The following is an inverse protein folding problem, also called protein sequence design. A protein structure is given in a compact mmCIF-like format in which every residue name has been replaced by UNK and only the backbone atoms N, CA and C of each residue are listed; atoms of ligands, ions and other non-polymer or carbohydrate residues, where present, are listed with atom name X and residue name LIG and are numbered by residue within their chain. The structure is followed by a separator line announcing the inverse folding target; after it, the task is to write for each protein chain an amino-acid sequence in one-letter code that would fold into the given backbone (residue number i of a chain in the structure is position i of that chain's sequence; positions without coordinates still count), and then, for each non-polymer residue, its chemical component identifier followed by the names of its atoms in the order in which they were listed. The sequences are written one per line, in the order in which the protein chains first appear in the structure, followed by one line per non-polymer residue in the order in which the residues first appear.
data_IF_274748322435
#
_entry.id   IF_274748322435
#
_cell.length_a   1.000
_cell.length_b   1.000
_cell.length_c   1.000
_cell.angle_alpha   90.00
_cell.angle_beta   90.00
_cell.angle_gamma   90.00
#
_symmetry.space_group_name_H-M   'P 1'
#
loop_
_entity.id
_entity.type
_entity.pdbx_description
1 polymer ?
#
# COMPACT_ATOMS: atom_id res chain seq x y z
N UNK A 1 -22.51 -44.11 -22.64
CA UNK A 1 -22.82 -44.92 -20.77
C UNK A 1 -21.82 -44.85 -20.16
N UNK A 2 -21.39 -43.65 -19.68
CA UNK A 2 -20.86 -44.18 -18.29
C UNK A 2 -20.67 -42.79 -17.73
N UNK A 3 -20.96 -42.51 -17.02
CA UNK A 3 -21.21 -41.44 -15.71
C UNK A 3 -19.80 -41.43 -15.13
N UNK A 4 -19.09 -39.08 -15.27
CA UNK A 4 -18.46 -39.10 -14.10
C UNK A 4 -19.34 -39.04 -12.99
N UNK A 5 -19.03 -39.77 -12.03
CA UNK A 5 -19.40 -39.31 -10.93
C UNK A 5 -18.77 -37.99 -9.78
N UNK A 6 -19.69 -37.61 -9.77
CA UNK A 6 -19.68 -36.76 -8.72
C UNK A 6 -19.08 -36.50 -7.41
N UNK A 7 -17.63 -35.69 -7.68
CA UNK A 7 -17.24 -35.64 -6.45
C UNK A 7 -17.97 -34.09 -5.72
N UNK A 8 -18.56 -34.12 -5.30
CA UNK A 8 -19.51 -32.96 -4.64
C UNK A 8 -19.40 -33.33 -3.33
N UNK A 9 -18.61 -33.47 -2.54
CA UNK A 9 -18.45 -33.19 -1.09
C UNK A 9 -18.04 -31.86 -0.53
N UNK A 10 -19.29 -30.74 -0.77
CA UNK A 10 -19.59 -29.48 -0.31
C UNK A 10 -19.06 -29.98 1.40
N UNK A 11 -18.35 -30.10 1.95
CA UNK A 11 -18.36 -29.59 3.47
C UNK A 11 -18.53 -28.10 3.52
N UNK A 12 -19.77 -27.89 4.25
CA UNK A 12 -20.29 -26.65 4.14
C UNK A 12 -19.28 -25.98 5.67
N UNK A 13 -18.40 -25.25 4.77
CA UNK A 13 -17.51 -24.30 5.83
C UNK A 13 -18.02 -23.43 6.42
N UNK A 14 -18.34 -23.27 7.79
CA UNK A 14 -19.20 -22.43 8.51
C UNK A 14 -17.94 -20.83 7.95
N UNK A 15 -18.89 -20.30 7.29
CA UNK A 15 -17.70 -18.90 6.77
C UNK A 15 -17.23 -18.48 7.80
N UNK A 16 -15.88 -18.51 8.15
CA UNK A 16 -15.30 -17.83 9.76
C UNK A 16 -15.31 -15.92 9.17
N UNK A 17 -15.52 -15.56 8.05
CA UNK A 17 -15.53 -14.11 7.80
C UNK A 17 -16.66 -13.29 8.22
N UNK A 18 -16.65 -12.85 8.85
CA UNK A 18 -18.21 -12.13 9.83
C UNK A 18 -18.79 -10.60 9.91
N UNK A 19 -19.64 -10.18 9.46
CA UNK A 19 -19.94 -9.06 9.78
C UNK A 19 -19.58 -8.46 11.01
N UNK A 20 -19.30 -7.33 11.30
CA UNK A 20 -19.68 -6.49 12.85
C UNK A 20 -21.25 -6.91 13.52
N UNK A 21 -22.12 -7.02 12.81
CA UNK A 21 -23.01 -7.15 13.76
C UNK A 21 -23.20 -8.56 14.12
N UNK A 22 -23.29 -9.45 13.12
CA UNK A 22 -23.09 -11.05 13.20
C UNK A 22 -21.67 -11.91 13.57
N UNK A 23 -20.57 -10.82 14.44
CA UNK A 23 -20.06 -11.28 15.03
C UNK A 23 -20.61 -10.58 16.73
N UNK A 24 -20.72 -10.02 17.05
CA UNK A 24 -21.09 -8.97 18.15
C UNK A 24 -22.11 -9.77 18.28
N UNK A 25 -23.51 -10.29 17.84
CA UNK A 25 -24.01 -11.40 18.47
C UNK A 25 -23.35 -12.74 19.04
N UNK A 26 -22.54 -13.00 18.27
CA UNK A 26 -21.30 -14.26 18.66
C UNK A 26 -20.70 -13.88 19.77
N UNK A 27 -20.06 -12.72 19.85
CA UNK A 27 -19.40 -12.25 21.04
C UNK A 27 -20.17 -12.31 22.10
N UNK A 28 -21.53 -11.93 22.20
CA UNK A 28 -22.69 -12.14 23.71
C UNK A 28 -22.48 -13.49 23.84
N UNK A 29 -22.88 -14.42 22.54
CA UNK A 29 -22.57 -15.97 22.98
C UNK A 29 -21.68 -16.68 23.87
N UNK A 30 -20.82 -16.44 23.60
CA UNK A 30 -19.40 -16.36 24.12
C UNK A 30 -18.66 -15.83 25.44
N UNK A 31 -19.66 -14.70 25.53
CA UNK A 31 -19.37 -14.58 27.01
C UNK A 31 -20.75 -15.10 28.39
N UNK A 32 -21.97 -15.28 27.05
CA UNK A 32 -22.49 -16.13 28.37
C UNK A 32 -22.10 -17.61 28.43
N UNK A 33 -21.64 -18.05 28.13
CA UNK A 33 -20.75 -19.37 28.18
C UNK A 33 -19.29 -19.69 28.36
N UNK A 34 -19.23 -18.25 29.48
CA UNK A 34 -17.77 -18.45 30.13
C UNK A 34 -16.87 -18.51 29.27
N UNK A 35 -16.27 -18.06 27.79
CA UNK A 35 -15.33 -18.39 26.59
C UNK A 35 -14.63 -17.46 26.65
N UNK A 36 -13.27 -16.97 26.91
CA UNK A 36 -12.19 -16.03 26.34
C UNK A 36 -12.69 -16.11 25.13
N UNK A 37 -12.38 -14.56 24.81
CA UNK A 37 -12.03 -14.09 23.20
C UNK A 37 -10.76 -13.10 22.71
N UNK A 38 -9.91 -14.02 22.53
CA UNK A 38 -8.55 -13.43 22.56
C UNK A 38 -8.86 -12.36 20.92
N UNK A 39 -7.83 -11.38 20.82
CA UNK A 39 -8.33 -10.34 19.32
C UNK A 39 -6.93 -10.17 19.02
N UNK A 40 -6.28 -10.62 17.88
CA UNK A 40 -5.24 -10.12 16.95
C UNK A 40 -6.04 -8.87 15.78
N UNK A 41 -5.43 -7.56 15.40
CA UNK A 41 -5.55 -6.60 14.79
C UNK A 41 -4.00 -6.28 14.14
N UNK A 42 -4.40 -5.97 12.53
CA UNK A 42 -3.23 -6.00 11.51
C UNK A 42 -3.46 -5.91 10.17
N UNK A 43 -2.94 -5.74 9.80
CA UNK A 43 -2.75 -5.49 8.09
C UNK A 43 -2.91 -7.03 7.33
N UNK A 44 -2.16 -7.89 8.50
CA UNK A 44 -2.10 -9.41 7.40
C UNK A 44 -1.83 -9.06 6.11
N UNK A 45 -0.83 -8.21 4.99
CA UNK A 45 -1.09 -8.31 4.06
C UNK A 45 -0.16 -9.36 3.24
N UNK A 46 0.63 -10.01 3.23
CA UNK A 46 1.12 -11.21 3.13
C UNK A 46 1.31 -12.49 4.55
N UNK A 47 0.58 -13.47 4.53
CA UNK A 47 0.70 -14.24 5.83
C UNK A 47 1.69 -15.41 5.35
N UNK A 48 2.49 -14.99 6.31
CA UNK A 48 4.09 -15.71 6.58
C UNK A 48 3.87 -16.76 7.86
N UNK A 49 5.21 -17.60 8.30
CA UNK A 49 5.61 -18.35 9.18
C UNK A 49 5.59 -17.62 10.53
N UNK A 50 5.56 -16.50 10.38
CA UNK A 50 5.82 -15.59 11.53
C UNK A 50 4.15 -15.44 12.12
N UNK A 51 3.52 -14.63 11.12
CA UNK A 51 2.09 -14.77 11.40
C UNK A 51 1.56 -16.25 11.90
N UNK A 52 1.46 -16.21 11.05
CA UNK A 52 1.11 -18.02 11.64
C UNK A 52 1.66 -18.33 13.17
N UNK A 53 2.72 -18.38 13.45
CA UNK A 53 3.38 -18.84 15.06
C UNK A 53 2.81 -17.77 16.05
N UNK A 54 2.57 -16.44 15.48
CA UNK A 54 1.92 -15.53 16.10
C UNK A 54 0.36 -15.62 16.51
N UNK A 55 -0.19 -16.20 15.31
CA UNK A 55 -1.98 -16.43 15.61
C UNK A 55 -1.99 -17.68 16.59
N UNK A 56 -1.15 -18.79 16.11
CA UNK A 56 -1.15 -20.16 17.07
C UNK A 56 -0.92 -19.71 18.39
N UNK A 57 0.10 -18.59 18.72
CA UNK A 57 0.52 -18.43 20.16
C UNK A 57 -0.83 -17.49 20.85
N UNK A 58 -1.58 -16.94 20.23
CA UNK A 58 -2.54 -15.86 20.16
C UNK A 58 -3.40 -16.51 20.84
N UNK A 59 -3.87 -17.73 19.75
CA UNK A 59 -5.44 -18.69 19.98
C UNK A 59 -5.02 -19.46 21.41
N UNK A 60 -3.74 -20.26 22.26
CA UNK A 60 -3.54 -20.58 23.00
C UNK A 60 -3.97 -20.01 24.49
N UNK A 61 -4.16 -18.18 23.96
CA UNK A 61 -4.11 -17.69 25.38
C UNK A 61 -5.85 -17.25 25.63
N UNK A 62 -6.79 -18.08 24.41
CA UNK A 62 -8.08 -18.38 25.00
C UNK A 62 -8.99 -19.45 24.51
N UNK A 63 -10.07 -19.67 24.20
CA UNK A 63 -11.38 -20.18 23.63
C UNK A 63 -11.05 -19.87 22.54
N UNK A 64 -11.37 -18.93 21.98
CA UNK A 64 -12.13 -18.15 20.76
C UNK A 64 -11.03 -17.30 20.17
N UNK A 65 -10.52 -17.08 18.96
CA UNK A 65 -9.22 -16.42 18.27
C UNK A 65 -9.85 -15.30 17.21
N UNK A 66 -10.40 -14.33 17.49
CA UNK A 66 -10.79 -13.63 16.17
C UNK A 66 -9.40 -12.51 15.81
N UNK A 67 -9.59 -12.61 14.33
CA UNK A 67 -8.84 -12.22 13.57
C UNK A 67 -9.65 -10.28 13.31
N UNK A 68 -8.83 -9.24 12.84
CA UNK A 68 -9.07 -8.16 12.07
C UNK A 68 -8.41 -7.74 11.61
N UNK A 69 -8.77 -7.65 10.06
CA UNK A 69 -8.07 -6.99 8.89
C UNK A 69 -8.07 -5.40 8.37
N UNK A 70 -7.48 -4.83 8.69
CA UNK A 70 -7.37 -3.33 7.89
C UNK A 70 -7.95 -3.49 6.90
N UNK A 71 -8.89 -2.78 6.75
CA UNK A 71 -9.48 -2.51 5.22
C UNK A 71 -8.34 -1.87 4.34
N UNK A 72 -8.66 -2.15 3.09
CA UNK A 72 -7.86 -1.44 2.03
C UNK A 72 -7.45 0.39 2.01
N UNK A 73 -8.92 0.73 2.49
CA UNK A 73 -9.34 2.00 2.60
C UNK A 73 -8.38 2.64 3.45
N UNK A 74 -7.97 1.87 5.19
CA UNK A 74 -7.15 2.07 5.82
C UNK A 74 -6.02 1.91 5.91
N UNK A 75 -5.47 1.34 5.20
CA UNK A 75 -4.28 1.45 5.03
C UNK A 75 -3.23 1.89 4.58
N UNK A 76 -2.87 2.87 5.79
CA UNK A 76 -1.70 4.41 5.35
C UNK A 76 -0.16 3.66 5.36
N UNK A 77 0.26 2.26 4.40
CA UNK A 77 1.35 1.82 4.11
C UNK A 77 2.28 2.29 2.71
N UNK A 78 1.56 3.26 2.12
CA UNK A 78 2.36 3.94 0.67
C UNK A 78 1.10 3.50 -0.06
N UNK A 79 1.58 4.09 -1.25
CA UNK A 79 0.78 3.90 -2.78
C UNK A 79 0.96 2.40 -3.31
N UNK A 80 1.79 1.81 -2.95
CA UNK A 80 1.46 0.36 -3.50
C UNK A 80 1.23 -1.21 -2.22
N UNK A 81 0.73 -0.20 -1.25
CA UNK A 81 0.47 -1.53 0.29
C UNK A 81 -1.36 -1.00 0.41
N UNK A 82 -2.15 -2.12 0.49
CA UNK A 82 -1.88 -3.54 0.71
C UNK A 82 -1.59 -4.13 -0.66
N UNK A 83 -0.49 -5.48 -0.77
CA UNK A 83 -0.58 -6.15 -2.18
C UNK A 83 -1.43 -6.74 -2.78
N UNK A 84 -2.27 -7.42 -1.54
CA UNK A 84 -3.40 -8.06 -1.32
C UNK A 84 -4.79 -7.53 -1.07
N UNK A 85 -5.38 -7.89 -1.66
CA UNK A 85 -6.85 -7.17 -1.72
C UNK A 85 -7.76 -7.21 -0.08
N UNK A 86 -8.11 -6.46 0.66
CA UNK A 86 -8.52 -7.18 1.96
C UNK A 86 -9.51 -8.52 2.24
N UNK A 87 -10.72 -8.60 1.10
CA UNK A 87 -11.72 -9.85 1.37
C UNK A 87 -10.58 -10.73 1.18
N UNK A 88 -9.76 -11.21 -0.07
CA UNK A 88 -8.14 -12.72 -0.17
C UNK A 88 -7.56 -12.68 1.28
N UNK A 89 -7.10 -11.21 1.88
CA UNK A 89 -6.39 -11.29 3.68
C UNK A 89 -7.47 -12.21 4.21
N UNK A 90 -8.69 -11.59 4.13
CA UNK A 90 -9.41 -12.03 5.43
C UNK A 90 -9.53 -13.31 5.11
N UNK A 91 -9.88 -13.89 3.90
CA UNK A 91 -10.31 -15.77 3.49
C UNK A 91 -8.92 -16.47 3.89
N UNK A 92 -7.45 -15.53 3.47
CA UNK A 92 -6.03 -16.45 3.66
C UNK A 92 -6.22 -16.48 5.19
N UNK A 93 -6.89 -15.86 5.88
CA UNK A 93 -6.83 -15.90 7.61
C UNK A 93 -7.60 -16.84 7.91
N UNK A 94 -8.96 -17.02 7.68
CA UNK A 94 -10.40 -18.05 7.83
C UNK A 94 -9.65 -18.82 7.47
N UNK A 95 -8.47 -19.30 6.44
CA UNK A 95 -8.27 -20.87 6.08
C UNK A 95 -7.35 -21.41 7.15
N UNK A 96 -6.81 -20.31 8.13
CA UNK A 96 -5.94 -21.32 9.34
C UNK A 96 -6.89 -21.87 10.27
N UNK A 97 -6.21 -22.89 10.80
CA UNK A 97 -7.23 -23.88 11.77
C UNK A 97 -7.12 -22.94 13.18
N UNK A 98 -6.45 -22.23 13.52
CA UNK A 98 -6.08 -21.55 14.73
C UNK A 98 -7.17 -20.32 14.33
N UNK A 99 -7.83 -20.19 13.40
CA UNK A 99 -8.49 -18.42 13.13
C UNK A 99 -9.77 -19.16 13.61
N UNK A 100 -10.86 -18.84 14.15
CA UNK A 100 -12.39 -18.99 14.18
C UNK A 100 -12.98 -18.27 14.31
N UNK A 101 -12.58 -16.66 14.01
CA UNK A 101 -13.27 -15.64 13.38
C UNK A 101 -12.51 -14.78 12.85
N UNK A 102 -13.08 -14.36 11.51
CA UNK A 102 -12.02 -12.90 11.21
C UNK A 102 -13.33 -11.56 10.89
N UNK A 103 -12.76 -10.24 10.78
CA UNK A 103 -13.86 -9.09 10.41
C UNK A 103 -12.28 -7.91 9.99
N UNK A 104 -13.22 -7.41 8.59
CA UNK A 104 -12.66 -6.80 8.13
C UNK A 104 -13.06 -4.91 9.33
N UNK A 105 -11.89 -4.26 9.16
CA UNK A 105 -12.11 -3.33 9.93
C UNK A 105 -12.12 -1.89 9.16
N UNK A 106 -13.18 -1.38 8.81
CA UNK A 106 -13.55 -0.15 8.34
C UNK A 106 -13.31 0.88 9.08
N UNK A 107 -12.90 1.33 9.94
CA UNK A 107 -12.87 2.03 11.04
C UNK A 107 -11.48 2.58 10.74
N UNK A 108 -10.76 3.98 10.80
CA UNK A 108 -9.49 4.67 10.77
C UNK A 108 -8.82 3.67 11.39
N UNK A 109 -8.95 3.56 12.83
CA UNK A 109 -8.08 2.75 13.54
C UNK A 109 -8.51 1.63 14.34
N UNK A 110 -8.05 0.64 15.21
CA UNK A 110 -8.72 -0.32 15.73
C UNK A 110 -9.66 -0.23 16.69
N UNK A 111 -9.11 1.12 17.63
CA UNK A 111 -9.82 1.46 18.86
C UNK A 111 -11.77 1.55 18.82
N UNK A 112 -12.33 2.01 17.64
CA UNK A 112 -13.70 1.59 17.66
C UNK A 112 -14.21 0.07 17.44
N UNK A 113 -13.42 -0.57 16.62
CA UNK A 113 -13.65 -1.78 17.00
C UNK A 113 -13.28 -2.60 18.22
N UNK A 114 -12.44 -2.22 19.11
CA UNK A 114 -11.78 -2.93 20.06
C UNK A 114 -13.20 -2.34 21.21
N UNK A 115 -13.52 -1.24 20.75
CA UNK A 115 -14.43 -0.60 21.95
C UNK A 115 -15.88 -1.26 21.78
N UNK A 116 -16.26 -1.67 20.39
CA UNK A 116 -17.50 -2.85 20.23
C UNK A 116 -17.16 -4.17 20.73
N UNK A 117 -16.07 -5.16 20.38
CA UNK A 117 -15.72 -6.10 20.63
C UNK A 117 -15.82 -5.85 22.09
N UNK A 118 -14.52 -5.80 22.70
CA UNK A 118 -14.53 -5.93 23.66
C UNK A 118 -13.96 -7.44 23.79
N UNK A 119 -12.61 -7.50 23.56
CA UNK A 119 -12.27 -8.60 23.86
C UNK A 119 -11.01 -8.80 25.36
N UNK A 120 -11.34 -10.21 25.79
CA UNK A 120 -11.01 -10.55 27.07
C UNK A 120 -9.37 -10.21 26.92
N UNK A 121 -8.96 -10.49 25.84
CA UNK A 121 -7.60 -10.57 26.02
C UNK A 121 -6.81 -10.13 24.55
N UNK A 122 -6.09 -8.85 24.48
CA UNK A 122 -6.08 -8.34 22.92
C UNK A 122 -4.30 -8.34 22.71
N UNK A 123 -3.89 -9.39 21.55
CA UNK A 123 -2.34 -9.67 21.35
C UNK A 123 -1.58 -9.25 20.39
N UNK A 124 -0.46 -8.51 20.38
CA UNK A 124 0.11 -7.60 19.75
C UNK A 124 1.69 -8.66 19.37
N UNK A 125 2.36 -8.24 18.36
CA UNK A 125 3.93 -8.51 18.66
C UNK A 125 4.76 -7.76 19.75
N UNK A 126 6.06 -8.74 20.05
CA UNK A 126 6.43 -7.69 20.95
C UNK A 126 7.10 -6.99 20.46
N UNK A 127 7.78 -6.01 19.42
CA UNK A 127 7.79 -4.68 18.88
C UNK A 127 6.81 -3.68 19.36
N UNK A 128 5.84 -4.22 20.15
CA UNK A 128 4.95 -3.46 20.64
C UNK A 128 5.09 -3.00 21.95
N UNK A 129 5.89 -3.82 22.43
CA UNK A 129 6.20 -3.81 24.23
C UNK A 129 6.43 -2.62 24.91
N UNK A 130 7.37 -2.09 23.74
CA UNK A 130 8.23 -1.02 24.82
C UNK A 130 7.62 0.25 23.43
N UNK A 131 6.70 0.15 22.95
CA UNK A 131 6.56 1.12 21.61
C UNK A 131 5.85 2.20 22.30
N UNK A 132 5.30 3.36 21.94
CA UNK A 132 5.28 4.66 22.43
C UNK A 132 4.25 5.01 20.95
N UNK A 133 3.99 4.47 20.08
CA UNK A 133 3.07 4.98 18.89
C UNK A 133 1.67 5.00 19.41
N UNK A 134 1.36 6.00 19.67
CA UNK A 134 -0.33 7.05 20.14
C UNK A 134 -1.33 5.94 19.73
N UNK A 135 -1.23 5.14 18.33
CA UNK A 135 -2.35 4.32 17.88
C UNK A 135 -2.18 3.37 19.00
N UNK A 136 -1.11 2.88 19.14
CA UNK A 136 -1.06 1.21 20.19
C UNK A 136 -1.18 1.60 21.04
N UNK A 137 -0.72 2.92 21.66
CA UNK A 137 -1.16 3.25 23.23
C UNK A 137 -3.06 3.72 23.60
N UNK A 138 -3.50 4.39 22.21
CA UNK A 138 -5.12 4.16 22.36
C UNK A 138 -5.74 2.90 22.19
N UNK A 139 -4.91 1.64 21.45
CA UNK A 139 -5.89 0.91 21.01
C UNK A 139 -5.97 -0.25 22.66
N UNK A 140 -4.69 -0.11 23.67
CA UNK A 140 -4.20 -0.81 25.23
C UNK A 140 -5.29 0.16 25.65
N UNK A 141 -5.44 0.91 25.65
CA UNK A 141 -6.21 1.75 26.91
C UNK A 141 -7.71 1.46 26.54
N UNK A 142 -8.31 1.50 25.35
CA UNK A 142 -9.68 0.85 25.22
C UNK A 142 -9.80 -0.47 25.73
N UNK A 143 -8.92 -1.23 25.60
CA UNK A 143 -8.96 -2.50 25.81
C UNK A 143 -9.15 -3.01 27.56
N UNK A 144 -8.06 -1.69 28.08
CA UNK A 144 -8.27 -2.01 29.40
C UNK A 144 -9.41 -1.24 30.31
N UNK A 145 -9.22 -0.37 29.47
CA UNK A 145 -10.94 0.28 29.98
C UNK A 145 -12.14 -0.44 30.12
N UNK A 146 -12.29 -1.61 29.02
CA UNK A 146 -13.32 -2.90 28.64
C UNK A 146 -13.09 -4.11 30.00
N UNK A 147 -11.68 -3.73 30.47
CA UNK A 147 -11.61 -4.92 31.85
C UNK A 147 -10.75 -6.05 30.91
N UNK A 148 -10.75 -5.66 29.07
CA UNK A 148 -9.38 -6.84 28.79
C UNK A 148 -7.88 -6.63 29.13
N UNK A 149 -6.71 -7.79 28.63
CA UNK A 149 -5.37 -7.41 29.10
C UNK A 149 -4.82 -7.60 27.61
N UNK A 150 -3.71 -6.89 27.44
CA UNK A 150 -2.74 -6.99 26.42
C UNK A 150 -1.55 -7.53 26.69
N UNK A 151 -1.36 -8.73 25.95
CA UNK A 151 -0.77 -9.64 25.97
C UNK A 151 0.62 -9.74 24.69
N UNK A 152 1.91 -10.02 24.83
CA UNK A 152 2.57 -9.78 23.68
C UNK A 152 3.23 -11.28 23.42
N UNK A 153 3.16 -11.54 21.81
CA UNK A 153 3.79 -12.60 21.66
C UNK A 153 5.47 -12.03 21.52
N UNK A 154 6.47 -13.87 21.96
CA UNK A 154 7.97 -13.61 22.26
C UNK A 154 8.84 -13.08 21.14
N UNK A 155 7.83 -13.18 19.87
CA UNK A 155 8.89 -12.51 18.55
C UNK A 155 10.15 -13.54 18.01
N UNK A 156 9.92 -14.79 18.24
CA UNK A 156 10.76 -15.52 18.14
C UNK A 156 11.28 -16.30 16.66
N UNK A 157 10.30 -15.69 16.12
CA UNK A 157 10.45 -16.14 14.73
C UNK A 157 10.52 -14.89 13.42
N UNK A 158 11.35 -14.15 13.03
CA UNK A 158 11.89 -12.83 12.96
C UNK A 158 11.63 -12.97 10.98
N UNK A 159 10.40 -12.37 10.77
CA UNK A 159 10.22 -12.65 9.14
C UNK A 159 9.41 -11.15 9.03
N UNK A 160 9.77 -10.87 8.23
CA UNK A 160 9.26 -9.29 7.72
C UNK A 160 8.21 -9.39 6.23
N UNK A 161 7.31 -9.33 6.55
CA UNK A 161 6.63 -9.45 4.98
C UNK A 161 6.88 -7.77 3.95
N UNK A 162 7.59 -7.40 4.48
CA UNK A 162 8.10 -5.93 4.32
C UNK A 162 9.54 -6.71 3.38
N UNK A 163 10.03 -7.56 3.79
CA UNK A 163 11.40 -8.59 3.05
C UNK A 163 11.05 -9.19 1.79
N UNK A 164 10.14 -9.84 2.41
CA UNK A 164 9.15 -10.84 1.33
C UNK A 164 8.85 -9.96 0.21
N UNK A 165 7.97 -9.07 0.67
CA UNK A 165 7.31 -7.91 -0.54
C UNK A 165 8.46 -7.32 -1.42
N UNK A 166 9.51 -7.54 -0.91
CA UNK A 166 10.72 -6.71 -1.82
C UNK A 166 11.28 -7.34 -2.39
N UNK A 167 10.98 -8.74 -2.15
CA UNK A 167 11.82 -10.00 -3.23
C UNK A 167 10.61 -10.33 -4.31
N UNK A 168 9.25 -9.90 -4.10
CA UNK A 168 8.24 -10.30 -4.82
C UNK A 168 7.61 -9.12 -6.11
N UNK A 169 8.76 -7.55 -5.88
CA UNK A 169 8.07 -6.70 -6.54
C UNK A 169 8.38 -6.71 -7.65
N UNK A 170 9.74 -7.67 -8.02
CA UNK A 170 10.72 -7.88 -9.60
C UNK A 170 9.33 -8.88 -10.30
N UNK A 171 8.12 -9.67 -10.11
CA UNK A 171 7.37 -10.93 -10.60
C UNK A 171 6.26 -10.02 -11.49
N UNK A 172 6.05 -8.77 -11.00
CA UNK A 172 4.38 -7.67 -11.80
C UNK A 172 3.16 -8.66 -11.11
N UNK A 173 3.15 -9.66 -11.18
CA UNK A 173 1.77 -10.51 -10.97
C UNK A 173 0.66 -9.74 -10.36
N UNK A 174 1.28 -9.13 -8.80
CA UNK A 174 0.34 -9.00 -7.73
C UNK A 174 -0.08 -7.70 -8.13
N UNK A 175 0.59 -6.79 -9.56
CA UNK A 175 -0.32 -5.75 -9.74
C UNK A 175 -1.22 -5.65 -10.69
N UNK A 176 -1.27 -6.74 -11.42
CA UNK A 176 -2.16 -6.83 -12.33
C UNK A 176 -3.57 -7.46 -11.70
N UNK A 177 -3.63 -8.22 -10.72
CA UNK A 177 -4.77 -8.69 -10.00
C UNK A 177 -5.69 -7.00 -9.62
N UNK A 178 -4.68 -6.27 -8.72
CA UNK A 178 -5.58 -5.33 -8.27
C UNK A 178 -6.07 -3.65 -9.45
N UNK A 179 -5.27 -4.03 -10.95
CA UNK A 179 -5.32 -3.32 -11.75
C UNK A 179 -6.52 -3.67 -11.96
N UNK A 180 -6.95 -5.20 -12.34
CA UNK A 180 -8.39 -5.94 -13.11
C UNK A 180 -9.43 -5.92 -11.91
N UNK A 181 -9.10 -5.65 -10.81
CA UNK A 181 -10.08 -5.38 -9.95
C UNK A 181 -10.71 -3.87 -9.75
N UNK A 182 -9.72 -3.04 -9.70
CA UNK A 182 -10.41 -1.94 -9.98
C UNK A 182 -10.91 -1.58 -11.88
N UNK A 183 -10.63 -2.28 -12.73
CA UNK A 183 -11.39 -2.39 -13.68
C UNK A 183 -12.72 -2.61 -13.57
N UNK A 184 -13.45 -3.67 -12.90
CA UNK A 184 -13.97 -3.75 -12.44
C UNK A 184 -15.08 -2.93 -11.73
N UNK A 185 -14.20 -2.66 -10.49
CA UNK A 185 -14.95 -2.02 -9.74
C UNK A 185 -15.56 -0.28 -10.32
N UNK A 186 -14.62 0.27 -11.46
CA UNK A 186 -15.07 1.71 -12.11
C UNK A 186 -15.38 1.26 -13.88
N UNK A 187 -15.62 -0.22 -14.34
CA UNK A 187 -16.41 -0.14 -15.27
C UNK A 187 -15.38 -0.03 -16.44
N UNK A 188 -14.13 0.13 -16.39
CA UNK A 188 -12.83 0.34 -17.36
C UNK A 188 -12.66 -0.78 -17.66
N UNK A 189 -13.14 -1.45 -19.16
CA UNK A 189 -12.98 -2.03 -19.73
C UNK A 189 -11.54 -1.98 -20.82
N UNK A 190 -11.06 -2.12 -21.87
CA UNK A 190 -10.00 -1.86 -22.81
C UNK A 190 -10.61 -0.96 -23.97
N UNK A 191 -11.53 -1.24 -24.45
CA UNK A 191 -12.49 -0.26 -25.15
C UNK A 191 -13.00 0.98 -24.39
N UNK A 192 -13.41 1.16 -23.30
CA UNK A 192 -13.86 2.48 -22.26
C UNK A 192 -12.33 3.21 -22.44
N UNK A 193 -11.06 2.41 -22.14
CA UNK A 193 -9.59 3.21 -21.60
C UNK A 193 -9.13 3.56 -23.24
N UNK A 194 -9.17 2.91 -24.62
CA UNK A 194 -8.95 2.93 -25.96
C UNK A 194 -9.58 4.52 -25.90
N UNK A 195 -10.96 4.33 -25.63
CA UNK A 195 -11.79 5.63 -26.51
C UNK A 195 -11.76 7.07 -25.34
N UNK A 196 -10.96 7.12 -24.22
CA UNK A 196 -10.55 7.89 -23.44
C UNK A 196 -9.28 8.39 -23.84
N UNK A 197 -8.56 7.64 -24.00
CA UNK A 197 -6.82 7.37 -25.25
C UNK A 197 -7.01 8.74 -26.04
N UNK A 198 -8.18 8.37 -27.01
CA UNK A 198 -7.82 8.98 -28.41
C UNK A 198 -8.91 10.15 -28.09
N UNK A 199 -9.43 10.68 -27.40
CA UNK A 199 -10.01 11.63 -27.09
C UNK A 199 -9.32 12.36 -26.36
N UNK A 200 -8.25 12.18 -25.76
CA UNK A 200 -7.32 12.87 -25.18
C UNK A 200 -6.08 13.55 -26.14
N UNK A 201 -6.11 12.85 -27.52
CA UNK A 201 -5.28 12.55 -28.32
C UNK A 201 -5.00 13.51 -29.45
N UNK A 202 -4.59 14.60 -29.09
CA UNK A 202 -4.37 16.12 -30.11
C UNK A 202 -5.09 17.29 -28.88
N UNK A 203 -5.83 17.10 -27.81
CA UNK A 203 -6.11 18.05 -26.88
C UNK A 203 -4.83 19.00 -26.84
N UNK A 204 -5.23 20.26 -26.36
CA UNK A 204 -4.18 21.55 -26.04
C UNK A 204 -4.25 21.15 -24.55
N UNK A 205 -3.26 21.49 -23.93
CA UNK A 205 -3.10 21.60 -22.50
C UNK A 205 -1.72 22.05 -22.17
N UNK A 206 -2.43 23.22 -21.39
CA UNK A 206 -1.29 23.87 -20.63
C UNK A 206 -1.40 23.61 -19.01
N UNK A 207 0.31 23.46 -18.78
CA UNK A 207 0.74 22.97 -17.44
C UNK A 207 1.31 24.11 -17.25
N UNK A 208 1.03 24.45 -16.05
CA UNK A 208 1.61 26.15 -14.47
C UNK A 208 1.54 25.47 -13.79
N UNK A 209 2.91 25.25 -13.29
CA UNK A 209 4.21 25.10 -11.81
C UNK A 209 5.56 24.91 -12.00
N UNK A 210 6.15 24.70 -10.93
CA UNK A 210 7.47 24.42 -10.73
C UNK A 210 7.87 23.33 -11.12
N UNK A 211 8.71 22.93 -11.81
CA UNK A 211 9.59 22.44 -12.72
C UNK A 211 10.90 21.90 -11.58
N UNK A 212 10.35 20.06 -10.86
CA UNK A 212 11.43 19.99 -9.89
C UNK A 212 12.81 19.04 -10.88
N UNK A 213 13.75 18.65 -10.28
CA UNK A 213 14.43 17.96 -10.23
C UNK A 213 14.45 17.01 -9.28
N UNK A 214 14.26 15.94 -9.55
CA UNK A 214 14.42 14.74 -7.88
C UNK A 214 15.97 13.86 -9.00
N UNK A 215 16.65 14.21 -7.89
CA UNK A 215 18.09 13.39 -8.46
C UNK A 215 18.36 12.22 -7.35
N UNK A 216 18.03 11.40 -7.54
CA UNK A 216 18.81 9.96 -7.05
C UNK A 216 19.96 9.90 -7.04
N UNK A 217 20.90 9.55 -6.16
CA UNK A 217 21.89 8.91 -5.86
C UNK A 217 21.78 7.33 -5.42
N UNK A 218 22.12 6.29 -6.39
CA UNK A 218 22.23 5.31 -5.78
C UNK A 218 23.46 4.78 -5.27
N UNK A 219 23.35 4.33 -3.96
CA UNK A 219 24.67 4.26 -3.57
C UNK A 219 24.32 2.62 -2.65
N UNK A 220 25.93 2.00 -2.67
CA UNK A 220 26.26 0.31 -2.24
C UNK A 220 26.69 0.85 -0.73
N UNK A 221 25.60 0.24 0.52
CA UNK A 221 26.46 0.31 1.76
C UNK A 221 27.68 -0.32 1.79
N UNK A 222 28.71 0.55 2.15
CA UNK A 222 29.97 -0.40 2.16
C UNK A 222 30.41 -1.00 4.02
N UNK A 223 29.27 -0.73 4.76
CA UNK A 223 29.75 -1.09 6.50
C UNK A 223 29.17 0.19 7.37
N UNK A 224 29.57 0.39 8.42
CA UNK A 224 29.45 1.55 9.34
C UNK A 224 30.41 2.39 9.49
N UNK A 225 30.81 3.24 9.34
CA UNK A 225 31.89 4.40 9.75
C UNK A 225 32.39 4.63 10.93
N UNK A 226 33.70 4.14 10.96
CA UNK A 226 34.68 4.02 12.59
C UNK A 226 33.89 5.17 13.36
N UNK A 227 33.80 6.03 12.62
CA UNK A 227 33.73 7.55 13.45
C UNK A 227 32.51 7.73 13.89
N UNK A 228 31.49 6.99 14.20
CA UNK A 228 29.80 7.04 14.45
C UNK A 228 29.21 6.04 14.19
N UNK A 229 27.88 6.05 14.27
CA UNK A 229 26.55 5.36 13.93
C UNK A 229 26.08 5.55 12.45
N UNK A 230 26.98 6.02 11.33
CA UNK A 230 26.89 6.14 10.53
C UNK A 230 26.97 5.42 9.39
N UNK A 231 25.93 5.44 8.31
CA UNK A 231 26.73 4.07 7.21
C UNK A 231 27.34 4.86 6.47
N UNK A 232 28.33 4.30 5.90
CA UNK A 232 29.04 4.43 4.75
C UNK A 232 28.80 3.97 3.44
N UNK A 233 28.89 4.83 2.57
CA UNK A 233 27.61 4.67 1.64
C UNK A 233 28.90 4.93 0.16
N UNK A 234 29.24 4.05 -0.78
CA UNK A 234 29.79 3.72 -1.82
C UNK A 234 28.50 4.79 -3.29
N UNK A 235 28.81 5.84 -3.67
CA UNK A 235 28.08 6.64 -4.70
C UNK A 235 28.62 5.61 -6.08
N UNK A 236 27.31 5.06 -6.16
CA UNK A 236 27.68 4.14 -7.70
C UNK A 236 27.13 4.84 -9.18
N UNK A 237 25.66 5.43 -8.94
CA UNK A 237 25.41 5.88 -10.50
C UNK A 237 24.05 7.16 -9.78
N UNK A 238 24.19 8.05 -10.63
CA UNK A 238 23.10 9.13 -10.17
C UNK A 238 22.37 9.20 -11.43
N UNK A 239 21.09 9.66 -11.24
CA UNK A 239 20.12 9.52 -11.82
C UNK A 239 19.27 10.95 -11.57
N UNK A 240 18.90 11.52 -12.77
CA UNK A 240 17.58 12.96 -12.20
C UNK A 240 16.72 12.30 -13.20
N UNK A 241 15.20 12.57 -12.34
CA UNK A 241 14.03 12.41 -12.56
C UNK A 241 13.01 13.83 -13.63
N UNK A 242 12.31 14.25 -14.05
CA UNK A 242 11.45 15.21 -13.91
C UNK A 242 10.16 15.20 -12.76
N UNK A 243 9.97 16.19 -12.16
CA UNK A 243 9.34 16.08 -11.23
C UNK A 243 8.25 17.24 -11.21
N UNK A 244 7.26 17.92 -10.29
CA UNK A 244 6.35 19.17 -10.13
C UNK A 244 5.92 18.69 -11.73
N UNK A 245 5.66 19.66 -12.20
CA UNK A 245 4.95 20.42 -13.47
C UNK A 245 5.44 19.32 -14.60
N UNK A 246 6.65 19.16 -14.51
CA UNK A 246 7.87 18.61 -15.59
C UNK A 246 6.97 17.20 -16.12
N UNK A 247 6.80 16.40 -15.14
CA UNK A 247 6.61 15.10 -14.98
C UNK A 247 4.47 15.13 -15.42
N UNK A 248 4.18 16.22 -14.82
CA UNK A 248 2.58 16.10 -15.55
C UNK A 248 2.77 16.65 -16.77
N UNK A 249 3.67 17.65 -16.98
CA UNK A 249 3.57 17.30 -19.02
C UNK A 249 3.72 16.41 -19.53
N UNK A 250 4.67 15.68 -19.24
CA UNK A 250 5.31 14.60 -19.91
C UNK A 250 4.67 13.42 -19.67
N UNK A 251 3.52 13.36 -18.47
CA UNK A 251 2.55 12.72 -18.80
C UNK A 251 0.96 12.80 -19.93
N UNK A 252 0.88 13.78 -19.38
CA UNK A 252 -0.10 14.36 -21.25
C UNK A 252 0.07 14.40 -21.86
N UNK A 253 1.72 14.38 -22.42
CA UNK A 253 2.13 14.20 -23.90
C UNK A 253 2.15 12.69 -23.96
N UNK A 254 2.35 11.70 -23.36
CA UNK A 254 2.50 10.81 -23.79
C UNK A 254 1.07 10.08 -23.84
N UNK A 255 -0.07 11.17 -22.83
CA UNK A 255 -1.50 10.46 -23.68
C UNK A 255 -1.38 10.63 -24.96
N UNK A 256 -0.56 11.57 -25.56
CA UNK A 256 -1.34 12.38 -27.15
C UNK A 256 -1.66 13.48 -26.43
N UNK A 257 -1.73 14.43 -25.71
CA UNK A 257 -2.01 15.75 -25.42
C UNK A 257 -1.24 16.55 -26.25
N UNK A 258 -1.27 17.74 -26.85
CA UNK A 258 -0.18 18.97 -27.33
C UNK A 258 -0.13 19.73 -26.12
N UNK A 259 1.07 19.76 -25.49
CA UNK A 259 1.16 19.69 -24.30
C UNK A 259 2.14 21.53 -23.65
N UNK A 260 1.75 22.65 -23.68
CA UNK A 260 2.12 23.85 -23.48
C UNK A 260 2.92 23.71 -21.58
N UNK A 261 4.11 23.74 -21.07
CA UNK A 261 4.43 24.17 -20.22
C UNK A 261 4.76 25.04 -19.92
N UNK A 262 4.38 25.87 -18.49
CA UNK A 262 4.62 27.34 -17.77
C UNK A 262 5.28 26.96 -16.99
N UNK A 263 6.71 27.03 -16.61
CA UNK A 263 7.36 27.10 -15.48
C UNK A 263 8.53 28.09 -15.29
N UNK A 264 8.93 28.26 -13.93
CA UNK A 264 9.64 29.51 -13.69
C UNK A 264 11.54 28.53 -13.28
N UNK A 265 12.36 28.87 -14.15
CA UNK A 265 13.27 28.43 -13.92
C UNK A 265 14.34 29.33 -13.03
N UNK A 266 15.18 29.37 -12.52
CA UNK A 266 16.26 30.16 -12.08
C UNK A 266 17.53 29.78 -12.76
N UNK A 267 17.66 31.48 -13.15
CA UNK A 267 18.70 31.56 -14.38
C UNK A 267 20.19 30.98 -13.56
N UNK A 268 20.24 30.21 -14.89
CA UNK A 268 21.83 29.45 -15.47
C UNK A 268 22.14 28.79 -14.02
N UNK A 269 21.99 27.50 -13.65
CA UNK A 269 22.77 26.46 -13.76
C UNK A 269 22.37 25.51 -14.81
N UNK A 270 22.97 25.34 -16.11
CA UNK A 270 22.89 24.35 -17.20
C UNK A 270 22.30 23.18 -16.31
N UNK A 271 21.14 22.84 -16.90
CA UNK A 271 20.22 21.75 -16.45
C UNK A 271 20.83 20.75 -17.04
N UNK A 272 21.90 19.75 -16.94
CA UNK A 272 22.50 18.47 -17.33
C UNK A 272 21.05 17.92 -18.16
N UNK A 273 21.71 17.56 -19.66
CA UNK A 273 20.85 17.16 -20.48
C UNK A 273 20.79 15.74 -20.02
N UNK A 274 19.56 14.70 -19.22
CA UNK A 274 19.50 13.88 -19.16
C UNK A 274 20.01 12.82 -19.81
N UNK A 275 21.23 12.50 -19.33
CA UNK A 275 22.15 11.63 -19.24
C UNK A 275 21.49 9.99 -19.87
N UNK A 276 21.32 9.04 -20.96
CA UNK A 276 20.84 7.95 -20.70
C UNK A 276 19.40 7.83 -21.02
N UNK A 277 18.80 8.88 -22.14
CA UNK A 277 17.70 7.40 -23.00
C UNK A 277 18.39 7.05 -24.13
N UNK A 278 18.04 5.66 -23.92
CA UNK A 278 18.33 5.29 -25.45
C UNK A 278 17.50 5.92 -26.50
N UNK A 279 17.95 5.82 -27.61
CA UNK A 279 17.34 6.47 -28.66
C UNK A 279 16.11 5.80 -29.16
N UNK A 280 14.76 6.03 -28.57
CA UNK A 280 13.74 5.56 -29.23
C UNK A 280 12.82 6.55 -30.19
N UNK A 281 13.09 6.52 -31.22
CA UNK A 281 12.29 7.05 -32.43
C UNK A 281 11.50 8.00 -32.13
N UNK A 282 10.43 7.25 -31.10
CA UNK A 282 9.07 8.66 -30.97
C UNK A 282 9.15 9.49 -29.71
N UNK A 283 10.34 9.67 -29.12
CA UNK A 283 11.15 11.17 -28.49
C UNK A 283 10.60 12.27 -29.27
N UNK A 284 9.65 12.70 -28.41
CA UNK A 284 8.93 14.40 -28.61
C UNK A 284 9.84 15.12 -28.14
N UNK A 285 10.87 15.66 -29.07
CA UNK A 285 11.93 16.76 -28.57
C UNK A 285 11.37 17.89 -27.99
N UNK A 286 11.58 18.69 -26.74
CA UNK A 286 10.74 19.17 -26.12
C UNK A 286 12.00 21.06 -26.31
N UNK A 287 10.80 22.01 -27.45
CA UNK A 287 11.83 23.02 -27.10
C UNK A 287 11.55 24.27 -26.12
N UNK A 288 12.37 24.82 -25.48
CA UNK A 288 12.12 25.72 -24.96
C UNK A 288 11.55 27.20 -25.73
N UNK A 289 10.61 27.48 -25.46
CA UNK A 289 10.13 28.75 -25.92
C UNK A 289 10.20 29.57 -24.84
N UNK A 290 11.34 30.88 -25.00
CA UNK A 290 11.14 31.99 -23.87
C UNK A 290 10.23 33.00 -24.60
N UNK A 291 9.84 33.92 -23.73
CA UNK A 291 8.01 34.53 -23.83
C UNK A 291 9.00 35.61 -22.57
N UNK A 292 9.49 36.29 -23.21
CA UNK A 292 10.05 37.63 -22.39
C UNK A 292 8.59 38.90 -21.92
N UNK A 293 8.21 38.30 -20.66
CA UNK A 293 7.62 39.69 -19.86
C UNK A 293 8.07 40.60 -18.67
N UNK A 294 8.35 41.89 -19.06
CA UNK A 294 8.68 42.79 -18.51
C UNK A 294 8.61 42.70 -16.65
N UNK A 295 9.77 42.56 -16.77
CA UNK A 295 10.73 43.32 -15.14
C UNK A 295 9.72 42.63 -13.72
N UNK A 296 8.61 41.86 -13.26
CA UNK A 296 8.23 41.65 -12.45
C UNK A 296 8.51 39.68 -12.31
N UNK A 297 8.85 38.91 -13.63
CA UNK A 297 9.01 37.54 -13.65
C UNK A 297 10.17 37.31 -14.27
N UNK A 298 11.74 37.64 -13.47
CA UNK A 298 12.78 36.93 -13.82
C UNK A 298 13.16 35.93 -15.16
N UNK A 299 12.18 35.28 -15.67
CA UNK A 299 12.06 34.04 -16.42
C UNK A 299 11.08 32.82 -16.34
N UNK A 300 10.37 32.87 -17.24
CA UNK A 300 8.78 31.84 -17.42
C UNK A 300 9.94 31.44 -18.75
N UNK A 301 9.95 29.72 -18.55
CA UNK A 301 10.35 29.60 -19.72
C UNK A 301 8.82 28.18 -20.48
N UNK A 302 8.80 28.74 -21.40
CA UNK A 302 7.46 28.01 -22.08
C UNK A 302 8.12 26.68 -22.95
N UNK A 303 7.97 25.48 -22.46
CA UNK A 303 8.00 24.23 -23.46
C UNK A 303 6.67 24.19 -24.45
N UNK A 304 6.80 23.78 -25.77
CA UNK A 304 5.91 23.24 -26.47
C UNK A 304 6.27 21.83 -27.07
N UNK A 305 5.44 20.85 -27.35
CA UNK A 305 5.70 19.46 -27.95
C UNK A 305 5.30 19.78 -29.39
N UNK A 306 6.44 19.41 -30.08
CA UNK A 306 5.91 19.54 -31.85
C UNK A 306 5.98 18.03 -32.08
N UNK A 307 4.93 17.60 -33.08
CA UNK A 307 5.34 16.01 -33.67
C UNK A 307 6.32 16.32 -35.14
N UNK A 308 7.45 15.57 -34.57
CA UNK A 308 7.95 15.04 -35.87
C UNK A 308 7.58 13.92 -36.83
#
# INVERSE_FOLDING_TARGET
MNSAAEIGGRCARRTKVHSLDTFLALRDDLRRNGRTLVHCHGCFDVVHPGHIHHLQHAKSRGDFLLVSVSSDANVAKGVSRPLIPDDLRASSLAALECVDAVLLNDFPTAVELLDRVKPDVYVKGREYETSHDPRFLAERDAVTAAGGEVFFTSGDVVYSSTALIGALRDTGAFNSEKISRYGRDHDLTAGSVESLLRRMSGQKVVVVGDTIVDRYHFCEATGVAGEGPMMALRHEVKRDFDGGAAIVARHAAALGASVTLVTALAPRRRIPRPCHAAEDPRRRIFRPAIIGMNSLLKHVSLWTTRRC
#
